data_IF_566093427543
#
_entry.id   IF_566093427543
#
_cell.length_a   1.000
_cell.length_b   1.000
_cell.length_c   1.000
_cell.angle_alpha   90.00
_cell.angle_beta   90.00
_cell.angle_gamma   90.00
#
_symmetry.space_group_name_H-M   'P 1'
#
loop_
_entity.id
_entity.type
_entity.pdbx_description
1 polymer ?
#
# COMPACT_ATOMS: atom_id res chain seq x y z
N UNK A 1 8.89 8.73 2.28
CA UNK A 1 8.46 7.22 2.50
C UNK A 1 9.74 7.01 3.24
N UNK A 2 10.39 6.97 4.15
CA UNK A 2 11.38 6.33 4.81
C UNK A 2 11.21 4.93 5.28
N UNK A 3 11.70 3.16 4.49
CA UNK A 3 11.28 1.87 4.90
C UNK A 3 12.55 1.10 5.32
N UNK A 4 12.57 0.25 6.06
CA UNK A 4 13.88 -0.23 6.03
C UNK A 4 13.68 -1.69 4.97
N UNK A 5 12.82 -1.57 4.23
CA UNK A 5 12.97 -2.55 3.08
C UNK A 5 12.14 -2.17 2.07
N UNK A 6 11.37 -3.31 1.33
CA UNK A 6 10.18 -2.91 0.76
C UNK A 6 9.45 -1.88 1.13
N UNK A 7 8.39 -0.82 0.09
CA UNK A 7 7.60 0.06 0.20
C UNK A 7 6.23 -0.02 -0.70
N UNK A 8 5.08 0.37 -0.09
CA UNK A 8 3.75 0.21 -1.39
C UNK A 8 3.37 1.55 -1.04
N UNK A 9 3.14 2.29 -1.93
CA UNK A 9 2.28 3.46 -1.84
C UNK A 9 0.84 3.25 -2.98
N UNK A 10 -0.08 3.25 -3.06
CA UNK A 10 -1.17 3.97 -4.01
C UNK A 10 -2.65 4.77 -3.33
N UNK A 11 -3.27 5.08 -4.35
CA UNK A 11 -4.57 5.57 -3.98
C UNK A 11 -5.57 4.31 -4.19
N UNK A 12 -6.27 4.00 -3.23
CA UNK A 12 -7.97 3.74 -3.01
C UNK A 12 -9.36 4.15 -3.41
N UNK A 13 -9.94 3.44 -3.56
CA UNK A 13 -11.32 4.15 -3.50
C UNK A 13 -12.09 3.47 -2.10
N UNK A 14 -13.25 4.17 -1.53
CA UNK A 14 -13.36 2.99 -0.02
C UNK A 14 -13.39 4.05 0.78
N UNK A 15 -13.05 5.14 0.94
CA UNK A 15 -13.18 6.12 2.20
C UNK A 15 -14.08 6.73 2.31
N UNK A 16 -15.32 5.86 2.74
CA UNK A 16 -16.39 6.76 2.42
C UNK A 16 -16.54 8.13 3.22
N UNK A 17 -17.61 9.20 2.45
CA UNK A 17 -18.21 10.45 2.67
C UNK A 17 -19.77 10.30 2.24
N UNK A 18 -20.26 9.75 3.40
CA UNK A 18 -21.65 10.14 3.52
C UNK A 18 -22.16 10.88 2.80
N UNK A 19 -22.99 11.64 2.05
CA UNK A 19 -23.56 12.87 1.35
C UNK A 19 -22.64 13.94 1.14
N UNK A 20 -21.63 13.65 1.12
CA UNK A 20 -20.55 14.58 0.70
C UNK A 20 -20.14 15.49 1.60
N UNK A 21 -20.43 15.27 2.65
CA UNK A 21 -20.32 16.63 3.84
C UNK A 21 -19.08 16.80 4.11
N UNK A 22 -17.91 16.53 4.04
CA UNK A 22 -16.33 16.70 3.77
C UNK A 22 -15.75 17.16 2.39
N UNK A 23 -14.87 18.55 2.50
CA UNK A 23 -14.58 18.83 1.86
C UNK A 23 -13.44 17.78 0.91
N UNK A 24 -13.74 16.59 0.73
CA UNK A 24 -12.76 15.84 0.40
C UNK A 24 -12.92 14.50 -0.36
N UNK A 25 -12.05 13.99 -1.32
CA UNK A 25 -12.56 12.83 -2.15
C UNK A 25 -12.85 11.39 -1.16
N UNK A 26 -13.69 10.42 -1.50
CA UNK A 26 -13.57 8.87 -1.36
C UNK A 26 -12.66 8.16 -1.81
N UNK A 27 -11.68 8.75 -2.50
CA UNK A 27 -10.39 8.25 -2.99
C UNK A 27 -9.31 8.60 -1.80
N UNK A 28 -8.29 7.57 -1.05
CA UNK A 28 -7.47 7.71 0.11
C UNK A 28 -6.18 7.79 -0.59
N UNK A 29 -5.53 8.44 -0.13
CA UNK A 29 -4.34 8.10 -0.41
C UNK A 29 -3.11 7.12 0.73
N UNK A 30 -2.50 5.97 0.47
CA UNK A 30 -2.52 5.15 2.00
C UNK A 30 -1.22 4.61 1.17
N UNK A 31 -0.05 4.12 1.84
CA UNK A 31 1.05 3.70 1.82
C UNK A 31 1.38 2.23 3.55
N UNK A 32 2.55 1.37 2.58
CA UNK A 32 2.62 0.56 3.85
C UNK A 32 3.87 0.50 3.47
N UNK A 33 4.34 0.39 4.89
CA UNK A 33 6.39 0.11 4.99
C UNK A 33 6.86 -0.81 6.42
N UNK A 34 7.79 -1.11 6.20
CA UNK A 34 8.62 -1.85 7.23
C UNK A 34 9.48 -0.83 7.97
N UNK A 35 9.38 -0.40 9.11
CA UNK A 35 10.39 0.08 9.71
C UNK A 35 10.58 -0.17 11.30
N UNK A 36 11.54 -0.60 11.67
CA UNK A 36 12.26 -0.97 12.88
C UNK A 36 11.29 -2.40 13.62
N UNK A 37 11.15 -3.04 12.15
CA UNK A 37 10.32 -4.32 12.64
C UNK A 37 9.05 -4.25 13.36
N UNK A 38 8.16 -3.03 12.51
CA UNK A 38 7.00 -3.14 12.21
C UNK A 38 6.61 -2.63 10.57
N UNK A 39 5.84 -3.54 10.87
CA UNK A 39 4.58 -2.98 9.36
C UNK A 39 3.74 -1.91 9.61
N UNK A 40 3.88 -0.95 8.92
CA UNK A 40 3.25 0.05 9.13
C UNK A 40 2.00 0.94 7.94
N UNK A 41 1.06 1.23 8.48
CA UNK A 41 0.18 1.52 7.83
C UNK A 41 -0.04 3.14 7.81
N UNK A 42 0.83 4.03 6.58
CA UNK A 42 0.52 5.29 6.94
C UNK A 42 -0.68 6.31 5.86
N UNK A 43 -1.13 6.83 6.15
CA UNK A 43 -2.90 7.36 5.98
C UNK A 43 -2.81 9.06 6.19
N UNK A 44 -2.90 9.49 4.82
CA UNK A 44 -2.85 11.03 5.02
C UNK A 44 -4.63 11.27 4.82
N UNK A 45 -5.36 12.79 5.60
CA UNK A 45 -6.68 12.84 6.02
C UNK A 45 -7.05 13.78 4.54
N UNK A 46 -5.81 14.10 3.19
CA UNK A 46 -6.40 14.70 2.24
C UNK A 46 -5.32 14.22 1.78
N UNK A 47 -5.75 13.77 0.04
CA UNK A 47 -5.08 13.23 -0.94
C UNK A 47 -4.04 14.25 -1.66
N UNK A 48 -4.13 15.38 -1.25
CA UNK A 48 -3.04 16.63 -1.45
C UNK A 48 -3.22 17.24 -0.28
N UNK A 49 -2.14 16.75 0.61
CA UNK A 49 -1.50 16.89 2.25
C UNK A 49 -0.47 18.12 1.49
N UNK A 50 -0.67 19.45 2.43
CA UNK A 50 0.18 20.54 2.37
C UNK A 50 1.59 19.75 2.80
N UNK A 51 2.31 20.53 1.93
CA UNK A 51 4.20 20.36 2.03
C UNK A 51 4.50 20.56 3.69
N UNK A 52 5.23 19.23 4.15
CA UNK A 52 5.21 19.08 5.59
C UNK A 52 4.17 18.24 6.43
N UNK A 53 3.05 18.30 5.76
CA UNK A 53 2.14 17.76 6.40
C UNK A 53 2.49 15.57 7.03
N UNK A 54 2.20 15.62 8.18
CA UNK A 54 2.74 13.94 8.56
C UNK A 54 1.40 13.20 8.25
N UNK A 55 1.99 12.01 8.06
CA UNK A 55 0.97 10.73 7.77
C UNK A 55 0.51 10.30 9.28
N UNK A 56 -0.75 9.95 9.33
CA UNK A 56 -1.24 9.08 10.26
C UNK A 56 -0.63 8.07 10.30
N UNK A 57 0.12 7.65 11.08
CA UNK A 57 1.20 6.09 11.41
C UNK A 57 0.10 5.10 12.02
N UNK A 58 0.06 3.99 11.44
CA UNK A 58 -0.42 3.08 12.61
C UNK A 58 0.13 1.75 12.25
N UNK A 59 0.62 0.82 13.48
CA UNK A 59 1.62 -0.16 13.42
C UNK A 59 0.18 -1.28 13.15
N UNK A 60 0.27 -1.98 12.10
CA UNK A 60 -0.42 -3.01 11.66
C UNK A 60 0.12 -4.71 12.15
N UNK A 61 0.95 -5.27 12.15
CA UNK A 61 2.41 -6.02 12.67
C UNK A 61 3.23 -5.24 13.35
N UNK A 62 4.15 -6.09 14.63
CA UNK A 62 5.44 -6.20 15.35
C UNK A 62 6.04 -7.45 14.68
N UNK A 63 7.14 -7.34 15.24
CA UNK A 63 8.51 -8.49 15.39
C UNK A 63 8.10 -9.09 13.50
N UNK A 64 7.88 -8.04 12.49
CA UNK A 64 8.23 -8.25 10.97
C UNK A 64 9.66 -8.30 10.30
N UNK A 65 9.90 -9.13 10.04
CA UNK A 65 11.84 -8.93 9.89
C UNK A 65 11.68 -9.05 8.16
N UNK A 66 10.99 -9.05 7.12
CA UNK A 66 11.25 -8.70 6.04
C UNK A 66 9.69 -8.48 5.36
N UNK A 67 9.66 -7.65 4.23
CA UNK A 67 8.87 -7.28 3.56
C UNK A 67 8.89 -7.09 2.11
N UNK A 68 7.99 -8.19 1.34
CA UNK A 68 8.30 -8.18 -0.20
C UNK A 68 7.36 -8.25 -0.30
N UNK A 69 7.60 -7.47 -2.10
CA UNK A 69 6.55 -7.67 -3.06
C UNK A 69 6.61 -8.04 -4.50
N UNK A 70 5.80 -8.83 -5.46
CA UNK A 70 5.98 -9.29 -6.45
C UNK A 70 4.64 -8.98 -7.32
N UNK A 71 5.02 -8.84 -8.58
CA UNK A 71 3.66 -8.34 -9.15
C UNK A 71 3.48 -8.97 -10.46
N UNK A 72 2.48 -9.25 -11.10
CA UNK A 72 2.30 -10.17 -11.69
C UNK A 72 1.53 -9.20 -13.01
N UNK A 73 2.06 -9.14 -14.09
CA UNK A 73 1.54 -9.28 -15.22
C UNK A 73 2.12 -9.59 -16.43
N UNK A 74 1.51 -9.72 -17.34
CA UNK A 74 2.13 -10.10 -19.15
C UNK A 74 2.51 -11.42 -19.00
N UNK A 75 1.27 -12.47 -18.19
CA UNK A 75 1.27 -13.48 -17.33
C UNK A 75 2.57 -14.25 -16.63
N UNK A 76 3.33 -13.57 -16.41
CA UNK A 76 4.53 -13.59 -15.42
C UNK A 76 4.66 -12.74 -13.96
N UNK A 77 5.26 -13.56 -13.05
CA UNK A 77 5.64 -12.82 -11.61
C UNK A 77 6.97 -11.72 -11.86
N UNK A 78 7.13 -10.22 -11.58
CA UNK A 78 8.18 -9.61 -11.37
C UNK A 78 8.33 -8.88 -10.45
N UNK A 79 9.95 -8.47 -9.70
CA UNK A 79 9.92 -8.37 -8.49
C UNK A 79 10.32 -6.35 -8.61
N UNK A 80 9.87 -6.52 -9.80
CA UNK A 80 10.08 -4.67 -10.31
C UNK A 80 8.85 -4.37 -10.77
N UNK A 81 7.78 -2.90 -10.64
CA UNK A 81 7.27 -2.25 -11.10
C UNK A 81 7.73 -1.26 -11.70
N UNK A 82 7.75 -0.89 -12.88
CA UNK A 82 8.38 0.25 -13.27
C UNK A 82 7.12 0.69 -14.30
N UNK A 83 5.79 0.52 -14.16
CA UNK A 83 4.65 1.32 -15.11
C UNK A 83 4.25 1.90 -14.62
N UNK A 84 4.46 3.26 -14.45
CA UNK A 84 3.75 3.97 -13.68
C UNK A 84 2.39 4.43 -13.65
N UNK A 85 1.27 4.25 -15.08
CA UNK A 85 0.15 4.36 -15.16
C UNK A 85 -0.52 3.15 -16.03
N UNK A 86 0.06 2.06 -15.01
CA UNK A 86 -0.81 0.97 -15.14
C UNK A 86 -0.57 0.31 -13.90
N UNK A 87 -1.64 -0.71 -13.82
CA UNK A 87 -1.87 -1.45 -12.76
C UNK A 87 -1.43 -2.65 -13.22
N UNK A 88 -0.49 -3.74 -12.26
CA UNK A 88 -0.24 -4.95 -12.46
C UNK A 88 -1.16 -5.98 -12.12
N UNK A 89 -1.82 -6.56 -12.95
CA UNK A 89 -3.20 -7.74 -12.86
C UNK A 89 -2.93 -7.97 -11.56
N UNK A 90 -2.12 -8.51 -10.53
CA UNK A 90 -2.56 -8.70 -9.42
C UNK A 90 -0.53 -8.69 -8.69
N UNK A 91 -0.87 -8.71 -6.97
CA UNK A 91 0.32 -8.05 -5.86
C UNK A 91 0.04 -9.47 -4.67
N UNK A 92 1.76 -9.83 -4.94
CA UNK A 92 1.84 -10.57 -3.77
C UNK A 92 1.94 -9.80 -2.64
N UNK A 93 2.31 -10.00 -1.74
CA UNK A 93 2.10 -9.83 -0.61
C UNK A 93 3.21 -10.20 0.39
N UNK A 94 4.30 -10.50 0.66
CA UNK A 94 5.24 -11.40 1.36
C UNK A 94 5.20 -10.61 3.11
N UNK A 95 5.20 -11.23 3.73
CA UNK A 95 6.01 -10.62 5.40
C UNK A 95 6.66 -11.94 5.86
N UNK A 96 7.76 -11.47 6.61
CA UNK A 96 8.57 -12.47 7.50
C UNK A 96 8.09 -12.17 8.92
N UNK A 97 7.87 -13.32 9.42
CA UNK A 97 7.33 -13.28 10.87
C UNK A 97 8.94 -13.63 11.69
N UNK A 98 9.46 -12.65 12.54
CA UNK A 98 10.45 -13.30 13.40
C UNK A 98 10.43 -15.10 14.23
N UNK A 99 9.09 -15.11 14.59
CA UNK A 99 8.68 -16.50 15.33
C UNK A 99 7.46 -16.97 14.71
N UNK A 100 7.35 -17.12 13.68
CA UNK A 100 5.73 -17.19 12.45
C UNK A 100 6.29 -17.71 11.56
N UNK A 101 7.39 -17.36 10.70
CA UNK A 101 7.56 -17.58 9.44
C UNK A 101 6.78 -16.88 8.09
N UNK A 102 6.53 -17.14 7.40
CA UNK A 102 5.81 -16.14 6.29
C UNK A 102 4.55 -16.07 6.25
N UNK A 103 4.04 -14.93 5.91
CA UNK A 103 2.71 -14.41 5.60
C UNK A 103 2.52 -14.06 4.16
N UNK A 104 1.92 -14.67 2.91
CA UNK A 104 1.38 -14.69 1.79
C UNK A 104 0.45 -14.02 1.81
N UNK A 105 -0.14 -12.81 0.81
CA UNK A 105 -1.26 -12.42 0.72
C UNK A 105 -1.38 -12.03 -1.05
N UNK A 106 -2.07 -12.73 -1.90
CA UNK A 106 -2.46 -12.66 -3.34
C UNK A 106 -3.59 -11.50 -3.42
N UNK A 107 -3.50 -10.64 -4.00
CA UNK A 107 -4.51 -9.76 -4.36
C UNK A 107 -4.94 -9.65 -5.79
N UNK A 108 -6.06 -9.78 -6.70
CA UNK A 108 -6.22 -9.49 -7.80
C UNK A 108 -6.55 -7.63 -7.84
N UNK A 109 -5.92 -7.30 -9.28
CA UNK A 109 -6.35 -5.59 -9.02
C UNK A 109 -6.90 -5.57 -10.60
N UNK A 110 -8.15 -4.73 -10.54
CA UNK A 110 -8.59 -4.52 -11.31
C UNK A 110 -8.27 -3.49 -12.20
N UNK A 111 -7.49 -3.45 -13.08
CA UNK A 111 -7.41 -2.18 -14.11
C UNK A 111 -8.72 -1.08 -14.14
N UNK A 112 -8.36 -0.28 -13.59
CA UNK A 112 -9.52 0.85 -12.69
C UNK A 112 -9.85 1.21 -14.33
N UNK A 113 -11.15 1.15 -14.28
CA UNK A 113 -12.08 0.81 -15.54
C UNK A 113 -12.06 2.36 -16.10
N UNK A 114 -11.10 2.93 -17.19
CA UNK A 114 -11.40 4.09 -17.86
C UNK A 114 -13.12 4.36 -17.97
N UNK A 115 -13.46 5.65 -17.44
CA UNK A 115 -14.26 6.27 -18.08
C UNK A 115 -14.25 7.24 -18.74
#
# INVERSE_FOLDING_TARGET
MQSDDWGLAFSRSGWPNPLGILPRSEIQNVSYRLRQQQFERLSFDQQDPLTGSQPTVRVLLREVTAFRLRFYADRRWQETWDRPQTLPQGLEITLTLANSGEITRLFLLTPGGGQ
#
